data_IF_990728500584
#
_entry.id   IF_990728500584
#
_cell.length_a   1.000
_cell.length_b   1.000
_cell.length_c   1.000
_cell.angle_alpha   90.00
_cell.angle_beta   90.00
_cell.angle_gamma   90.00
#
_symmetry.space_group_name_H-M   'P 1'
#
loop_
_entity.id
_entity.type
_entity.pdbx_description
1 polymer ?
#
# COMPACT_ATOMS: atom_id res chain seq x y z
N UNK A 1 -15.09 2.54 19.10
CA UNK A 1 -13.66 3.03 19.47
C UNK A 1 -13.72 4.17 19.91
N UNK A 2 -12.68 4.89 20.25
CA UNK A 2 -12.42 6.21 20.27
C UNK A 2 -11.73 6.52 19.62
N UNK A 3 -11.80 8.16 18.75
CA UNK A 3 -10.85 8.85 17.70
C UNK A 3 -9.35 8.44 18.38
N UNK A 4 -8.68 8.35 19.71
CA UNK A 4 -7.77 7.72 19.95
C UNK A 4 -7.25 6.47 19.85
N UNK A 5 -7.99 5.91 20.14
CA UNK A 5 -7.55 4.68 19.83
C UNK A 5 -7.85 4.48 18.35
N UNK A 6 -8.25 4.67 17.82
CA UNK A 6 -8.39 3.92 15.64
C UNK A 6 -6.99 5.42 15.87
N UNK A 7 -6.79 6.42 15.86
CA UNK A 7 -5.33 7.03 15.71
C UNK A 7 -4.00 6.06 16.25
N UNK A 8 -4.35 5.39 17.53
CA UNK A 8 -2.90 4.20 17.30
C UNK A 8 -3.14 3.02 16.30
N UNK A 9 -4.10 2.60 16.32
CA UNK A 9 -4.52 1.53 15.52
C UNK A 9 -4.27 1.84 14.30
N UNK A 10 -4.40 2.77 13.39
CA UNK A 10 -3.69 4.10 12.03
C UNK A 10 -2.90 3.82 11.95
N UNK A 11 -1.71 3.87 12.84
CA UNK A 11 -0.41 4.46 13.10
C UNK A 11 0.44 2.86 12.71
N UNK A 12 -0.07 1.99 13.45
CA UNK A 12 0.33 0.27 13.16
C UNK A 12 -0.08 -0.30 11.97
N UNK A 13 -0.81 0.94 11.39
CA UNK A 13 -1.41 0.26 9.90
C UNK A 13 -0.61 1.06 8.66
N UNK A 14 0.43 2.10 8.85
CA UNK A 14 0.71 3.11 8.00
C UNK A 14 1.96 2.15 6.79
N UNK A 15 1.96 2.19 5.89
CA UNK A 15 2.93 1.87 5.15
C UNK A 15 3.77 3.35 4.87
N UNK A 16 5.26 3.57 5.55
CA UNK A 16 5.43 4.81 5.87
C UNK A 16 6.38 5.27 4.32
N UNK A 17 5.91 5.83 3.36
CA UNK A 17 6.43 5.82 2.08
C UNK A 17 7.59 7.54 2.24
N UNK A 18 8.40 6.60 1.52
CA UNK A 18 9.40 8.00 0.52
C UNK A 18 9.54 7.67 -1.04
N UNK A 19 9.03 8.35 -1.86
CA UNK A 19 9.33 8.42 -3.24
C UNK A 19 9.44 9.38 -4.02
N UNK A 20 10.40 10.15 -3.36
CA UNK A 20 11.17 11.55 -4.12
C UNK A 20 12.00 10.83 -4.59
N UNK A 21 12.01 11.18 -6.00
CA UNK A 21 13.40 11.19 -7.01
C UNK A 21 14.59 11.58 -6.39
N UNK A 22 14.66 12.43 -5.30
CA UNK A 22 15.98 13.02 -4.83
C UNK A 22 16.33 11.88 -3.44
N UNK A 23 15.44 10.96 -2.99
CA UNK A 23 15.85 9.70 -2.14
C UNK A 23 17.12 9.02 -2.31
N UNK A 24 17.85 8.81 -1.38
CA UNK A 24 19.49 8.22 -1.27
C UNK A 24 19.32 6.92 -0.28
N UNK A 25 19.87 5.95 -0.49
CA UNK A 25 20.62 5.08 0.56
C UNK A 25 20.56 5.53 1.90
N UNK A 26 21.44 6.68 1.83
CA UNK A 26 21.62 7.26 3.27
C UNK A 26 20.07 7.89 4.45
N UNK A 27 19.77 8.34 3.17
CA UNK A 27 18.32 9.20 3.25
C UNK A 27 17.25 7.91 3.95
N UNK A 28 16.79 6.92 3.51
CA UNK A 28 16.21 6.03 3.23
C UNK A 28 16.90 5.07 4.36
N UNK A 29 18.10 5.02 4.98
CA UNK A 29 18.84 3.98 6.01
C UNK A 29 18.17 5.50 7.56
N UNK A 30 18.42 6.35 7.47
CA UNK A 30 18.25 7.12 8.17
C UNK A 30 16.77 7.42 8.41
N UNK A 31 15.85 7.01 7.79
CA UNK A 31 14.21 6.85 8.00
C UNK A 31 14.28 5.71 8.62
N UNK A 32 14.74 4.53 7.91
CA UNK A 32 14.40 3.11 8.65
C UNK A 32 15.16 2.99 10.28
N UNK A 33 16.39 3.58 10.41
CA UNK A 33 16.82 3.69 11.93
C UNK A 33 16.03 4.89 12.54
N UNK A 34 15.68 5.66 12.10
CA UNK A 34 13.94 6.26 13.27
C UNK A 34 13.11 5.34 13.12
N UNK A 35 12.29 4.70 12.43
CA UNK A 35 11.86 3.59 12.77
C UNK A 35 12.44 2.15 14.12
N UNK A 36 13.31 1.94 13.70
CA UNK A 36 14.43 1.01 14.89
C UNK A 36 14.36 1.83 15.74
N UNK A 37 14.37 3.24 16.22
CA UNK A 37 14.51 3.70 17.64
C UNK A 37 13.08 4.31 17.83
N UNK A 38 11.65 4.08 17.34
CA UNK A 38 10.60 4.83 17.31
C UNK A 38 10.70 4.56 19.16
N UNK A 39 10.39 3.35 19.28
CA UNK A 39 10.24 3.03 20.99
C UNK A 39 10.95 3.59 21.98
N UNK A 40 11.98 3.88 21.41
CA UNK A 40 12.76 4.87 22.58
C UNK A 40 12.04 6.60 23.25
N UNK A 41 11.44 6.60 22.24
CA UNK A 41 10.59 7.95 22.26
C UNK A 41 9.01 7.99 22.61
N UNK A 42 8.38 6.62 21.78
CA UNK A 42 7.07 6.42 22.18
C UNK A 42 7.06 4.66 22.35
N UNK A 43 7.24 4.28 23.75
CA UNK A 43 7.11 2.88 23.71
C UNK A 43 6.18 2.27 23.55
N UNK A 44 4.86 2.99 24.00
CA UNK A 44 3.42 3.20 24.47
C UNK A 44 2.66 2.78 22.19
N UNK A 45 3.11 3.12 21.39
CA UNK A 45 2.82 3.44 20.50
C UNK A 45 3.19 2.47 19.66
N UNK A 46 2.74 1.78 18.15
CA UNK A 46 3.15 0.90 17.28
C UNK A 46 3.88 1.15 16.29
N UNK A 47 4.55 0.35 15.92
CA UNK A 47 5.22 0.51 14.85
C UNK A 47 4.54 0.74 13.63
N UNK A 48 5.12 1.49 12.60
CA UNK A 48 4.27 1.31 11.12
C UNK A 48 4.48 -0.05 10.45
N UNK A 49 3.90 -0.79 9.78
CA UNK A 49 3.29 -1.99 9.13
C UNK A 49 4.66 -1.86 7.99
N UNK A 50 4.76 -1.02 7.55
CA UNK A 50 6.23 -1.21 6.49
C UNK A 50 6.67 -0.02 6.20
N UNK A 51 8.07 0.32 5.61
CA UNK A 51 8.76 1.25 5.02
C UNK A 51 8.36 1.33 3.53
N UNK A 52 7.80 1.79 2.63
CA UNK A 52 7.59 2.03 1.17
C UNK A 52 8.58 2.99 0.69
N UNK A 53 9.82 2.11 -0.22
CA UNK A 53 10.61 3.05 -1.13
C UNK A 53 10.12 2.40 -2.42
N UNK A 54 11.36 3.02 -3.53
CA UNK A 54 11.25 2.25 -4.65
C UNK A 54 12.46 1.75 -4.49
N UNK A 55 12.17 0.07 -5.36
CA UNK A 55 12.60 -0.90 -5.68
C UNK A 55 14.62 -0.80 -5.21
N UNK A 56 15.20 0.05 -5.87
CA UNK A 56 16.69 0.26 -5.45
C UNK A 56 17.09 0.33 -3.83
N UNK A 57 15.99 0.63 -3.52
CA UNK A 57 16.71 0.78 -1.39
C UNK A 57 15.78 -0.36 -0.91
N UNK A 58 15.11 -1.53 -1.74
CA UNK A 58 14.74 -2.54 -1.33
C UNK A 58 15.92 -3.09 0.23
N UNK A 59 17.19 -3.41 -0.47
CA UNK A 59 18.51 -3.39 0.02
C UNK A 59 18.73 -3.23 1.84
N UNK A 60 18.83 -1.39 1.48
CA UNK A 60 18.86 -0.89 2.26
C UNK A 60 18.20 -0.85 3.23
N UNK A 61 16.57 -1.23 2.88
CA UNK A 61 15.55 -1.32 3.88
C UNK A 61 15.84 -2.62 5.02
N UNK A 62 16.34 -3.61 4.10
CA UNK A 62 15.90 -4.99 4.63
C UNK A 62 17.28 -5.07 5.61
N UNK A 63 18.34 -4.51 5.20
CA UNK A 63 19.84 -4.32 5.63
C UNK A 63 19.85 -3.66 7.02
N UNK A 64 18.91 -2.39 7.37
CA UNK A 64 19.23 -1.66 8.28
C UNK A 64 17.95 -1.97 9.27
N UNK A 65 16.86 -2.42 9.10
CA UNK A 65 15.66 -2.71 10.13
C UNK A 65 15.66 -3.54 11.34
N UNK A 66 15.40 -3.16 12.06
CA UNK A 66 15.54 -3.85 13.40
C UNK A 66 15.13 -4.68 13.54
N UNK A 67 13.93 -5.04 12.96
CA UNK A 67 12.24 -6.13 13.29
C UNK A 67 11.77 -6.60 11.85
N UNK A 68 11.65 -7.62 12.07
CA UNK A 68 10.67 -8.26 10.53
C UNK A 68 9.19 -7.63 10.61
N UNK A 69 8.75 -7.25 12.26
CA UNK A 69 7.34 -6.93 11.81
C UNK A 69 7.36 -5.62 11.01
N UNK A 70 8.34 -4.82 10.69
CA UNK A 70 7.81 -3.90 9.72
C UNK A 70 8.25 -4.43 8.85
N UNK A 71 7.21 -4.20 7.69
CA UNK A 71 7.79 -4.70 6.27
C UNK A 71 8.84 -3.72 5.46
N UNK A 72 9.25 -4.61 4.39
CA UNK A 72 10.13 -4.02 3.12
C UNK A 72 8.72 -3.99 2.11
N UNK A 73 8.06 -2.53 2.13
CA UNK A 73 7.42 -2.53 0.50
C UNK A 73 8.21 -1.87 -0.20
N UNK A 74 8.01 -2.02 -1.65
CA UNK A 74 8.12 -1.74 -2.68
C UNK A 74 7.39 -0.96 -3.60
N UNK A 75 7.44 -0.01 -4.54
CA UNK A 75 6.89 0.04 -5.67
C UNK A 75 7.38 -0.64 -6.55
N UNK A 76 6.93 -1.32 -7.65
CA UNK A 76 7.57 -2.11 -8.86
C UNK A 76 6.82 -1.75 -10.42
N UNK A 77 7.31 -2.43 -11.05
CA UNK A 77 6.32 -2.57 -11.99
C UNK A 77 6.27 -1.36 -13.13
N UNK A 78 7.57 -0.21 -13.04
CA UNK A 78 7.71 0.69 -13.48
C UNK A 78 6.90 1.94 -12.98
N UNK A 79 6.56 1.51 -11.74
CA UNK A 79 5.90 2.93 -10.95
C UNK A 79 6.78 4.04 -11.54
N UNK A 80 5.46 5.05 -11.78
CA UNK A 80 4.49 5.19 -11.57
C UNK A 80 3.32 4.87 -12.15
N UNK A 81 3.79 5.27 -13.34
CA UNK A 81 3.48 4.87 -14.95
C UNK A 81 2.61 3.64 -15.42
N UNK A 82 3.72 2.72 -15.33
CA UNK A 82 3.38 1.05 -15.62
C UNK A 82 3.52 0.84 -17.16
N UNK A 83 4.22 2.15 -17.19
CA UNK A 83 4.56 1.94 -19.20
C UNK A 83 5.76 1.36 -19.28
N UNK A 84 6.27 -0.03 -19.24
CA UNK A 84 7.22 -0.99 -20.11
C UNK A 84 6.20 -2.28 -20.08
N UNK A 85 7.59 -3.16 -20.68
CA UNK A 85 7.25 -4.11 -20.95
C UNK A 85 6.92 -5.09 -20.16
N UNK A 86 6.28 -6.00 -20.35
CA UNK A 86 6.28 -7.40 -19.16
C UNK A 86 7.43 -7.86 -18.56
N UNK A 87 8.14 -8.08 -19.46
CA UNK A 87 9.88 -8.56 -18.96
C UNK A 87 10.43 -7.91 -18.22
N UNK A 88 10.24 -6.65 -18.21
CA UNK A 88 11.20 -5.16 -18.05
C UNK A 88 10.51 -5.47 -15.66
N UNK A 89 9.22 -5.50 -16.44
CA UNK A 89 8.21 -5.06 -15.07
C UNK A 89 8.42 -6.28 -14.45
N UNK A 90 8.94 -7.74 -14.72
CA UNK A 90 8.99 -8.71 -13.93
C UNK A 90 10.27 -8.90 -13.27
N UNK A 91 11.49 -8.50 -14.23
CA UNK A 91 12.44 -7.78 -13.85
C UNK A 91 13.05 -6.82 -12.51
N UNK A 92 12.43 -6.21 -12.63
CA UNK A 92 12.59 -5.34 -11.55
C UNK A 92 11.70 -6.09 -10.47
N UNK A 93 10.98 -6.36 -10.37
CA UNK A 93 10.16 -6.85 -9.15
C UNK A 93 10.45 -8.02 -8.38
N UNK A 94 11.63 -8.61 -9.45
CA UNK A 94 11.75 -10.14 -9.03
C UNK A 94 13.25 -9.80 -8.26
N UNK A 95 13.93 -8.59 -8.42
CA UNK A 95 15.15 -8.55 -8.26
C UNK A 95 14.91 -7.61 -6.48
N UNK A 96 13.63 -6.76 -7.06
CA UNK A 96 13.41 -5.99 -5.54
C UNK A 96 13.11 -7.11 -4.41
N UNK A 97 12.07 -8.34 -4.81
CA UNK A 97 12.12 -9.54 -3.59
C UNK A 97 13.40 -10.14 -3.28
N UNK A 98 14.46 -10.26 -4.40
CA UNK A 98 15.64 -10.85 -4.20
C UNK A 98 16.78 -9.96 -3.22
N UNK A 99 16.36 -8.89 -3.49
CA UNK A 99 17.22 -7.68 -2.23
C UNK A 99 16.38 -7.15 -0.69
N UNK A 100 15.22 -8.24 -0.99
CA UNK A 100 14.76 -8.41 0.66
C UNK A 100 13.20 -7.82 0.72
N UNK A 101 12.73 -7.37 -0.25
CA UNK A 101 11.22 -6.75 -0.26
C UNK A 101 10.00 -7.60 0.23
N UNK A 102 9.51 -7.76 1.11
CA UNK A 102 8.21 -8.20 1.70
C UNK A 102 6.71 -8.07 0.80
N UNK A 103 7.18 -7.01 0.13
CA UNK A 103 5.80 -6.66 -0.53
C UNK A 103 6.11 -5.61 -1.74
N UNK A 104 5.46 -6.29 -2.82
CA UNK A 104 5.48 -5.11 -3.62
C UNK A 104 4.69 -4.60 -4.24
N UNK A 105 3.78 -3.30 -4.40
CA UNK A 105 3.29 -2.37 -4.90
C UNK A 105 3.03 -2.12 -6.17
N UNK A 106 2.69 -2.92 -7.14
CA UNK A 106 2.43 -1.99 -9.09
C UNK A 106 1.82 -1.78 -9.33
N UNK A 107 1.75 -0.84 -10.24
CA UNK A 107 0.21 -0.26 -11.02
C UNK A 107 -0.68 -1.41 -11.79
N UNK A 108 -1.63 -1.09 -12.17
CA UNK A 108 -2.48 -1.47 -13.53
C UNK A 108 -2.29 -1.42 -14.66
N UNK A 109 -1.86 -1.93 -15.50
CA UNK A 109 -1.82 -1.38 -16.97
C UNK A 109 -2.42 -0.90 -17.70
N UNK A 110 -3.25 0.49 -17.25
CA UNK A 110 -3.79 1.66 -17.90
C UNK A 110 -3.86 1.59 -18.86
N UNK A 111 -3.09 1.04 -19.55
CA UNK A 111 -3.11 1.31 -21.12
C UNK A 111 -3.98 0.83 -21.60
N UNK A 112 -3.41 -0.96 -21.54
CA UNK A 112 -4.18 -2.09 -21.85
C UNK A 112 -5.60 -2.07 -21.34
N UNK A 113 -6.06 -1.71 -20.19
CA UNK A 113 -7.14 -2.06 -19.38
C UNK A 113 -8.65 -0.52 -20.29
N UNK A 114 -7.66 0.54 -20.41
CA UNK A 114 -8.74 1.79 -20.78
C UNK A 114 -8.47 1.41 -22.68
N UNK A 115 -8.00 0.77 -22.95
CA UNK A 115 -7.87 0.42 -24.83
C UNK A 115 -8.93 -0.64 -24.59
N UNK A 116 -9.69 -1.38 -23.48
CA UNK A 116 -10.45 -2.52 -24.06
C UNK A 116 -9.93 -3.32 -23.76
N UNK A 117 -8.39 -3.85 -23.55
CA UNK A 117 -7.92 -5.22 -22.93
C UNK A 117 -7.61 -5.35 -22.01
N UNK A 118 -8.73 -5.32 -20.98
CA UNK A 118 -8.70 -6.07 -19.57
C UNK A 118 -7.69 -7.37 -19.40
N UNK A 119 -7.84 -8.53 -20.22
CA UNK A 119 -7.01 -9.72 -20.43
C UNK A 119 -5.36 -9.32 -20.21
N UNK A 120 -5.07 -8.28 -20.85
CA UNK A 120 -3.74 -7.82 -21.15
C UNK A 120 -3.37 -7.53 -20.01
N UNK A 121 -4.26 -7.03 -18.98
CA UNK A 121 -4.20 -5.99 -17.67
C UNK A 121 -3.99 -7.11 -16.77
N UNK A 122 -4.63 -8.16 -16.68
CA UNK A 122 -4.91 -9.28 -15.87
C UNK A 122 -3.74 -10.40 -15.84
N UNK A 123 -3.36 -10.50 -17.33
CA UNK A 123 -2.05 -10.97 -17.48
C UNK A 123 -1.03 -10.59 -17.09
N UNK A 124 -0.67 -9.57 -16.67
CA UNK A 124 0.77 -8.98 -16.45
C UNK A 124 0.97 -8.90 -14.99
N UNK A 125 -0.55 -8.61 -13.82
CA UNK A 125 -0.57 -8.77 -12.43
C UNK A 125 -0.09 -10.62 -12.14
N UNK A 126 -0.93 -11.15 -12.83
CA UNK A 126 -0.56 -13.06 -12.82
C UNK A 126 0.71 -12.95 -12.95
N UNK A 127 1.16 -12.65 -14.23
CA UNK A 127 2.66 -12.96 -14.50
C UNK A 127 3.52 -12.51 -13.37
N UNK A 128 3.61 -10.84 -12.85
CA UNK A 128 4.17 -10.92 -11.72
C UNK A 128 4.21 -11.00 -10.59
N UNK A 129 2.69 -11.53 -9.95
CA UNK A 129 2.81 -12.38 -9.36
C UNK A 129 3.22 -13.63 -9.23
N UNK A 130 3.31 -14.44 -9.96
CA UNK A 130 3.80 -15.51 -10.48
C UNK A 130 5.46 -15.65 -9.96
N UNK A 131 5.88 -14.57 -10.88
CA UNK A 131 7.49 -14.87 -10.67
C UNK A 131 7.79 -14.22 -9.10
N UNK A 132 7.44 -13.20 -8.54
CA UNK A 132 8.11 -12.64 -7.37
C UNK A 132 7.74 -14.02 -6.29
N UNK A 133 6.51 -14.56 -6.12
CA UNK A 133 6.42 -15.65 -5.30
C UNK A 133 7.42 -16.83 -5.59
N UNK A 134 7.71 -17.15 -6.87
CA UNK A 134 8.38 -18.02 -6.85
C UNK A 134 9.86 -17.73 -6.59
N UNK A 135 10.26 -16.93 -6.43
CA UNK A 135 11.79 -16.30 -5.36
C UNK A 135 10.91 -16.33 -3.83
N UNK A 136 9.94 -15.66 -3.39
CA UNK A 136 9.69 -15.95 -2.25
C UNK A 136 8.01 -15.96 -2.06
N UNK A 137 7.59 -17.28 -1.47
CA UNK A 137 6.21 -17.51 -1.39
C UNK A 137 5.38 -16.63 -0.69
N UNK A 138 6.05 -16.02 0.39
CA UNK A 138 5.63 -14.61 1.21
C UNK A 138 5.33 -13.58 1.15
N UNK A 139 5.53 -13.15 -0.07
CA UNK A 139 5.69 -11.95 -0.99
C UNK A 139 4.23 -11.84 -0.55
N UNK A 140 3.77 -10.24 -0.55
CA UNK A 140 2.60 -9.42 -0.88
C UNK A 140 2.74 -9.04 -2.28
N UNK A 141 1.20 -8.78 -3.28
CA UNK A 141 1.48 -8.39 -4.53
C UNK A 141 0.20 -7.38 -3.95
N UNK A 142 0.42 -5.70 -4.04
CA UNK A 142 -0.65 -4.77 -4.08
C UNK A 142 -0.50 -3.98 -5.56
N UNK A 143 -2.07 -4.37 -5.55
CA UNK A 143 -1.91 -3.80 -7.19
C UNK A 143 -3.01 -2.14 -6.73
N UNK A 144 -2.27 -1.29 -7.71
CA UNK A 144 -2.66 0.35 -7.75
C UNK A 144 -3.72 0.39 -8.59
N UNK A 145 -4.70 0.80 -8.38
CA UNK A 145 -6.04 0.81 -9.59
C UNK A 145 -5.80 2.22 -10.59
N UNK A 146 -4.98 3.22 -9.32
CA UNK A 146 -5.16 4.31 -10.14
C UNK A 146 -6.23 5.09 -10.19
N UNK A 147 -7.74 5.18 -9.03
CA UNK A 147 -8.90 5.25 -9.47
C UNK A 147 -9.26 6.70 -10.10
N UNK A 148 -7.99 7.61 -9.69
CA UNK A 148 -8.09 8.99 -10.23
C UNK A 148 -8.08 9.07 -11.83
N UNK A 149 -7.52 8.62 -12.10
CA UNK A 149 -7.55 7.77 -13.89
C UNK A 149 -8.36 7.23 -14.34
N UNK A 150 -9.66 5.92 -12.88
CA UNK A 150 -10.42 5.80 -13.91
C UNK A 150 -11.92 6.15 -13.28
N UNK A 151 -12.22 7.38 -12.86
CA UNK A 151 -13.07 7.78 -12.47
C UNK A 151 -13.91 7.44 -12.11
N UNK A 152 -14.67 6.62 -13.24
CA UNK A 152 -15.98 5.91 -12.87
C UNK A 152 -16.27 5.30 -12.30
N UNK A 153 -17.16 4.79 -11.05
CA UNK A 153 -17.56 4.09 -10.43
C UNK A 153 -17.46 2.75 -10.89
N UNK A 154 -18.16 2.77 -12.30
CA UNK A 154 -18.05 1.13 -13.06
C UNK A 154 -16.35 0.91 -13.69
N UNK A 155 -15.86 1.55 -13.78
CA UNK A 155 -14.56 1.35 -13.97
C UNK A 155 -13.38 0.94 -12.95
N UNK A 156 -13.53 0.89 -11.81
CA UNK A 156 -13.27 0.98 -10.59
C UNK A 156 -13.40 -0.83 -10.11
N UNK A 157 -14.63 -0.47 -9.95
CA UNK A 157 -15.17 -2.30 -9.77
C UNK A 157 -14.85 -2.93 -10.98
N UNK A 158 -14.97 -2.77 -12.16
CA UNK A 158 -14.05 -4.20 -13.56
C UNK A 158 -12.23 -3.86 -12.81
N UNK A 159 -11.98 -2.88 -12.63
CA UNK A 159 -10.37 -2.84 -12.16
C UNK A 159 -10.39 -3.77 -10.72
N UNK A 160 -10.82 -3.42 -9.67
CA UNK A 160 -10.85 -3.83 -8.43
C UNK A 160 -11.15 -5.79 -8.74
N UNK A 161 -12.35 -6.07 -9.58
CA UNK A 161 -12.14 -7.41 -9.38
C UNK A 161 -11.15 -8.29 -10.42
N UNK A 162 -10.54 -7.78 -11.86
CA UNK A 162 -9.78 -7.98 -12.48
C UNK A 162 -8.65 -7.74 -11.61
N UNK A 163 -7.99 -7.19 -10.60
CA UNK A 163 -6.79 -7.41 -9.51
C UNK A 163 -7.11 -8.27 -9.11
N UNK A 164 -8.24 -8.46 -8.17
CA UNK A 164 -7.86 -9.58 -7.19
C UNK A 164 -8.52 -11.23 -7.79
N UNK A 165 -9.09 -11.26 -8.95
CA UNK A 165 -8.66 -12.49 -9.82
C UNK A 165 -7.53 -12.88 -10.03
N UNK A 166 -6.49 -11.45 -11.08
CA UNK A 166 -5.34 -11.82 -10.72
C UNK A 166 -4.32 -12.27 -10.06
N UNK A 167 -4.86 -12.62 -8.80
CA UNK A 167 -4.19 -12.73 -7.48
C UNK A 167 -3.69 -11.64 -6.91
N UNK A 168 -4.10 -10.64 -6.60
CA UNK A 168 -3.31 -9.46 -5.79
C UNK A 168 -3.97 -9.76 -4.86
N UNK A 169 -3.08 -9.64 -3.78
CA UNK A 169 -3.46 -9.42 -2.12
C UNK A 169 -3.80 -8.26 -1.16
N UNK A 170 -3.25 -7.49 -2.23
CA UNK A 170 -4.00 -5.89 -1.87
C UNK A 170 -4.45 -5.06 -3.09
N UNK A 171 -5.93 -4.78 -2.87
CA UNK A 171 -6.12 -3.18 -4.17
C UNK A 171 -5.73 -1.99 -3.70
N UNK A 172 -5.29 -0.97 -3.80
CA UNK A 172 -4.76 -0.12 -3.36
C UNK A 172 -5.15 1.50 -4.92
N UNK A 173 -5.66 2.46 -3.55
CA UNK A 173 -5.86 3.36 -4.12
C UNK A 173 -5.85 3.86 -5.95
N UNK A 174 -4.28 4.80 -5.57
CA UNK A 174 -3.69 5.77 -5.89
C UNK A 174 -2.07 5.60 -5.91
N UNK A 175 -1.44 5.99 -6.97
CA UNK A 175 0.20 6.27 -6.71
C UNK A 175 0.70 7.09 -5.81
N UNK A 176 -0.17 8.38 -5.81
CA UNK A 176 -0.09 9.44 -5.00
C UNK A 176 0.91 10.40 -5.87
N UNK A 177 0.89 10.12 -7.15
CA UNK A 177 1.09 11.23 -8.31
C UNK A 177 0.60 11.36 -9.51
N UNK A 178 -0.48 10.75 -9.54
CA UNK A 178 -1.68 11.79 -10.07
C UNK A 178 -2.94 12.18 -9.24
N UNK A 179 -3.89 13.43 -9.41
CA UNK A 179 -5.31 13.83 -8.78
C UNK A 179 -6.26 13.75 -10.04
N UNK A 180 -7.33 13.33 -8.83
CA UNK A 180 -7.78 13.31 -7.59
C UNK A 180 -6.97 12.22 -6.97
N UNK A 181 -6.13 11.86 -5.90
CA UNK A 181 -5.57 10.84 -5.62
C UNK A 181 -6.60 9.43 -4.80
N UNK A 182 -6.62 9.23 -3.27
CA UNK A 182 -7.50 8.59 -2.88
C UNK A 182 -8.93 9.62 -2.44
N UNK A 183 -10.13 9.02 -2.90
CA UNK A 183 -11.35 9.52 -2.50
C UNK A 183 -11.94 8.67 -1.52
N UNK A 184 -12.97 9.03 -0.34
CA UNK A 184 -13.92 8.53 0.57
C UNK A 184 -15.29 7.39 -0.82
N UNK A 185 -15.19 7.90 -1.87
CA UNK A 185 -16.23 7.33 -3.00
C UNK A 185 -15.66 5.81 -3.71
N UNK A 186 -14.68 6.42 -3.95
CA UNK A 186 -13.31 5.24 -4.83
C UNK A 186 -13.30 4.60 -3.56
N UNK A 187 -12.80 4.42 -2.58
CA UNK A 187 -12.98 3.48 -0.71
C UNK A 187 -13.98 2.67 -0.46
N UNK A 188 -15.14 3.52 -0.65
CA UNK A 188 -16.48 2.39 -0.40
C UNK A 188 -16.60 1.25 -1.81
N UNK A 189 -16.34 2.16 -3.15
CA UNK A 189 -16.40 1.12 -4.23
C UNK A 189 -15.76 -0.34 -3.95
N UNK A 190 -14.24 0.29 -4.08
CA UNK A 190 -13.46 -1.14 -4.23
C UNK A 190 -13.54 -1.61 -2.83
N UNK A 191 -13.91 -1.52 -1.33
CA UNK A 191 -14.48 -2.06 -0.28
C UNK A 191 -15.80 -2.76 -0.47
N UNK A 192 -17.00 -2.77 -1.33
CA UNK A 192 -17.83 -3.11 -1.63
C UNK A 192 -17.45 -4.69 -2.63
N UNK A 193 -16.16 -4.21 -3.51
CA UNK A 193 -15.76 -5.41 -4.39
C UNK A 193 -15.41 -6.27 -3.51
N UNK A 194 -14.41 -5.89 -2.58
CA UNK A 194 -13.33 -6.59 -1.74
C UNK A 194 -14.57 -7.79 -1.04
N UNK A 195 -15.82 -6.74 -0.21
CA UNK A 195 -16.72 -7.94 0.50
C UNK A 195 -17.41 -8.63 -0.40
N UNK A 196 -17.67 -8.30 -1.92
CA UNK A 196 -18.40 -9.47 -2.78
C UNK A 196 -17.24 -10.32 -3.11
N UNK A 197 -15.90 -10.24 -3.55
CA UNK A 197 -15.52 -11.66 -3.78
C UNK A 197 -15.43 -12.09 -2.59
N UNK A 198 -14.90 -11.20 -1.52
CA UNK A 198 -14.74 -12.65 -0.08
C UNK A 198 -16.02 -13.65 0.28
N UNK A 199 -17.33 -12.47 0.11
CA UNK A 199 -18.22 -13.43 -0.11
C UNK A 199 -18.51 -14.94 -1.46
N UNK A 200 -17.96 -14.45 -2.11
CA UNK A 200 -18.54 -15.68 -3.35
C UNK A 200 -16.91 -16.72 -3.11
N UNK A 201 -16.05 -15.69 -2.57
CA UNK A 201 -14.48 -16.93 -3.17
C UNK A 201 -14.24 -17.49 -1.69
N UNK A 202 -14.23 -16.91 -0.56
CA UNK A 202 -13.53 -16.85 1.00
C UNK A 202 -12.41 -16.77 0.59
N UNK A 203 -12.09 -15.64 -0.02
CA UNK A 203 -10.32 -15.45 -0.06
C UNK A 203 -10.61 -13.81 0.31
N UNK A 204 -9.46 -13.45 1.68
CA UNK A 204 -9.26 -12.22 2.10
C UNK A 204 -8.44 -11.61 1.21
N UNK A 205 -9.06 -9.83 0.57
CA UNK A 205 -7.95 -9.09 0.12
C UNK A 205 -7.95 -8.19 0.85
N UNK A 206 -6.86 -7.30 0.78
CA UNK A 206 -6.70 -6.44 1.88
C UNK A 206 -6.95 -4.68 0.69
N UNK A 207 -7.42 -3.87 1.53
CA UNK A 207 -7.36 -2.24 0.77
C UNK A 207 -6.48 -1.54 1.61
N UNK A 208 -5.62 -0.66 0.78
CA UNK A 208 -4.94 0.12 0.70
C UNK A 208 -5.10 1.46 0.58
N UNK A 209 -5.68 2.82 1.00
CA UNK A 209 -6.38 3.83 0.58
C UNK A 209 -4.85 4.74 0.67
N UNK A 210 -4.09 5.33 -0.43
CA UNK A 210 -2.61 6.07 -0.75
C UNK A 210 -3.07 7.48 -1.20
N UNK A 211 -2.18 8.27 -1.18
CA UNK A 211 -2.14 9.60 -1.71
C UNK A 211 -3.05 10.62 -1.04
N UNK A 212 -2.95 11.95 -0.80
CA UNK A 212 -3.88 13.02 -0.38
C UNK A 212 -4.13 12.62 1.11
N UNK A 213 -3.76 11.65 1.63
CA UNK A 213 -4.38 11.46 3.38
C UNK A 213 -3.20 11.34 4.21
N UNK A 214 -3.30 12.79 5.11
CA UNK A 214 -2.41 13.52 5.80
C UNK A 214 -3.00 13.38 7.54
N UNK A 215 -4.20 13.94 7.17
CA UNK A 215 -4.45 14.32 8.63
C UNK A 215 -5.49 13.05 9.37
N UNK A 216 -5.74 13.41 11.10
CA UNK A 216 -6.30 12.33 11.57
C UNK A 216 -7.58 11.90 11.33
N UNK A 217 -8.53 12.96 10.91
CA UNK A 217 -9.60 12.85 10.14
C UNK A 217 -10.03 12.26 8.88
N UNK A 218 -8.99 11.88 8.44
CA UNK A 218 -8.98 10.99 6.95
C UNK A 218 -8.31 9.41 7.45
N UNK A 219 -7.83 9.23 8.92
CA UNK A 219 -7.80 8.45 9.28
C UNK A 219 -8.85 7.74 9.51
N UNK A 220 -9.52 8.55 10.65
CA UNK A 220 -11.30 8.02 10.86
C UNK A 220 -12.07 7.87 9.89
N UNK A 221 -12.28 8.83 8.73
CA UNK A 221 -12.90 8.42 7.58
C UNK A 221 -12.88 6.75 7.14
N UNK A 222 -11.38 6.85 6.62
CA UNK A 222 -11.50 5.53 5.91
C UNK A 222 -11.40 4.39 6.67
N UNK A 223 -10.88 4.51 8.16
CA UNK A 223 -11.49 3.29 9.02
C UNK A 223 -12.88 3.16 9.06
N UNK A 224 -13.50 4.24 9.47
CA UNK A 224 -15.08 4.00 9.33
C UNK A 224 -15.51 3.50 7.94
N UNK A 225 -15.18 3.91 6.84
CA UNK A 225 -15.27 2.81 5.81
C UNK A 225 -15.54 1.52 5.67
N UNK A 226 -14.04 0.53 6.16
CA UNK A 226 -13.37 -0.04 6.40
C UNK A 226 -14.38 -0.93 7.42
N UNK A 227 -14.65 -0.51 8.44
CA UNK A 227 -15.53 -0.70 9.69
C UNK A 227 -16.67 -1.20 8.88
N UNK A 228 -17.45 -0.05 8.32
CA UNK A 228 -18.81 -0.37 7.70
C UNK A 228 -19.10 -1.69 6.96
N UNK A 229 -18.38 -1.50 6.19
CA UNK A 229 -18.59 -2.69 4.92
C UNK A 229 -17.60 -3.94 4.74
N UNK A 230 -16.43 -4.02 5.37
CA UNK A 230 -15.66 -5.06 5.82
C UNK A 230 -15.90 -5.62 6.76
N UNK A 231 -16.45 -5.03 7.92
CA UNK A 231 -16.24 -5.25 9.25
C UNK A 231 -14.93 -5.46 9.75
N UNK A 232 -14.49 -5.43 11.39
CA UNK A 232 -13.72 -5.96 12.21
C UNK A 232 -12.41 -6.62 11.55
N UNK A 233 -12.87 -7.82 11.09
CA UNK A 233 -11.72 -8.62 10.63
C UNK A 233 -10.90 -8.15 9.36
N UNK A 234 -11.05 -7.51 8.65
CA UNK A 234 -10.14 -6.16 7.92
C UNK A 234 -9.50 -5.64 8.95
N UNK A 235 -10.09 -4.83 9.86
CA UNK A 235 -8.94 -3.58 10.56
C UNK A 235 -7.53 -4.58 11.53
N UNK A 236 -7.06 -4.92 10.83
CA UNK A 236 -5.77 -5.48 10.75
C UNK A 236 -4.71 -5.06 9.83
N UNK A 237 -3.65 -4.67 10.06
CA UNK A 237 -2.45 -4.36 9.53
C UNK A 237 -2.38 -5.44 8.01
N UNK A 238 -2.78 -6.91 8.14
CA UNK A 238 -2.81 -7.46 7.75
C UNK A 238 -3.56 -7.48 6.41
N UNK A 239 -4.43 -6.47 6.36
CA UNK A 239 -5.30 -6.40 5.16
C UNK A 239 -6.47 -4.87 5.63
N UNK A 240 -5.54 -4.10 5.83
CA UNK A 240 -6.28 -2.67 6.06
C UNK A 240 -4.32 -2.02 6.04
N UNK A 241 -4.21 -1.13 5.34
CA UNK A 241 -3.09 -0.21 5.20
C UNK A 241 -3.13 0.79 4.64
N UNK A 242 -2.24 1.63 4.97
CA UNK A 242 -2.63 3.08 4.53
C UNK A 242 -1.06 4.01 3.90
N UNK A 243 -1.33 4.21 2.88
CA UNK A 243 -0.09 4.47 1.77
C UNK A 243 0.09 5.87 2.51
N UNK A 244 0.87 6.33 3.24
CA UNK A 244 1.15 7.84 3.86
C UNK A 244 2.67 8.02 4.35
N UNK A 245 2.95 9.45 4.41
CA UNK A 245 4.38 9.85 4.79
C UNK A 245 4.12 11.19 6.12
N UNK A 246 2.92 11.95 5.82
CA UNK A 246 3.10 12.87 6.79
C UNK A 246 1.93 12.50 7.90
N UNK A 247 1.34 11.18 7.34
CA UNK A 247 0.18 11.17 8.54
C UNK A 247 0.66 10.22 9.98
N UNK A 248 1.74 10.21 9.69
CA UNK A 248 1.93 9.13 10.96
C UNK A 248 2.78 10.40 11.83
N UNK A 249 3.06 11.32 11.75
CA UNK A 249 3.43 12.90 12.20
C UNK A 249 2.60 13.28 12.98
N UNK A 250 0.91 13.54 12.12
CA UNK A 250 -0.03 13.90 12.50
C UNK A 250 -0.86 13.41 13.64
N UNK A 251 -0.94 11.73 13.38
CA UNK A 251 -1.19 11.31 14.22
C UNK A 251 -0.64 11.06 15.73
N UNK A 252 0.66 10.78 15.72
CA UNK A 252 1.71 11.17 16.93
C UNK A 252 1.12 12.35 17.51
N UNK A 253 1.22 13.11 16.75
CA UNK A 253 1.12 14.56 17.58
C UNK A 253 -0.62 15.09 18.09
N UNK A 254 -1.73 14.44 17.16
CA UNK A 254 -2.88 14.17 17.77
C UNK A 254 -3.43 13.26 18.67
N UNK A 255 -2.16 11.93 19.43
CA UNK A 255 -2.40 11.25 20.41
C UNK A 255 -1.71 11.69 21.36
N UNK A 256 -0.30 12.14 21.25
CA UNK A 256 0.33 13.25 22.34
C UNK A 256 0.10 14.27 22.56
N UNK A 257 -1.18 15.32 22.19
CA UNK A 257 -1.67 16.99 22.17
C UNK A 257 -0.60 17.65 22.15
N UNK A 258 1.17 16.97 21.23
CA UNK A 258 1.96 17.81 21.12
C UNK A 258 2.03 18.14 19.83
N UNK A 259 2.86 19.34 19.15
CA UNK A 259 3.28 18.97 17.57
C UNK A 259 4.65 17.83 17.67
N UNK A 260 4.17 17.06 16.53
CA UNK A 260 5.53 16.05 16.25
C UNK A 260 5.74 16.20 15.18
N UNK A 261 7.17 15.91 14.75
CA UNK A 261 8.39 15.96 13.54
C UNK A 261 9.08 14.75 13.89
N UNK A 262 8.62 13.93 14.04
CA UNK A 262 9.72 12.55 14.09
C UNK A 262 10.63 11.99 12.68
N UNK A 263 9.15 11.73 11.97
CA UNK A 263 9.62 11.10 10.39
C UNK A 263 10.17 11.66 9.04
#
# INVERSE_FOLDING_TARGET
MTNQEIYKAVLGMIDLTSLNSTDTCSKIAAMTEKVNRFHDSYPDLPLPASICVYPNFAATVASTRSTADVHVTVVGGCFPASQSTLPVKVAECTAAVKDGADEVDIVLALNSFLDGKPEEASCEISEIGKAIRAVNPNVQLKVILETGALKEEKLIEEASFLAMEAGADFIKTSTGKMQPAATPEAARVMCRCIKEYYDKTGRMVGFKPAGGIATPEDAVTYWNIVSEILGEKWLDKRYFRFGASRMANNLISAITGSEVKYY
#
